data_IF_897044371944
#
_entry.id   IF_897044371944
#
_cell.length_a   1.000
_cell.length_b   1.000
_cell.length_c   1.000
_cell.angle_alpha   90.00
_cell.angle_beta   90.00
_cell.angle_gamma   90.00
#
_symmetry.space_group_name_H-M   'P 1'
#
loop_
_entity.id
_entity.type
_entity.pdbx_description
1 polymer ?
#
# COMPACT_ATOMS: atom_id res chain seq x y z
N UNK A 1 41.40 11.70 -4.03
CA UNK A 1 40.84 12.62 -2.93
C UNK A 1 39.74 11.82 -2.77
N UNK A 2 38.62 11.32 -2.10
CA UNK A 2 37.51 10.10 -2.53
C UNK A 2 36.21 11.10 -2.23
N UNK A 3 35.59 11.33 -3.71
CA UNK A 3 34.02 11.59 -3.56
C UNK A 3 33.38 10.56 -2.36
N UNK A 4 33.33 10.12 -1.13
CA UNK A 4 31.73 9.60 -0.83
C UNK A 4 30.59 10.78 -1.17
N UNK A 5 30.20 9.87 -2.04
CA UNK A 5 29.13 10.68 -2.64
C UNK A 5 28.16 9.89 -1.57
N UNK A 6 27.73 10.82 -0.33
CA UNK A 6 26.74 10.08 0.41
C UNK A 6 25.09 9.95 -0.47
N UNK A 7 25.12 8.12 -0.72
CA UNK A 7 23.99 7.45 -1.19
C UNK A 7 22.98 7.95 -0.44
N UNK A 8 22.50 9.23 -0.30
CA UNK A 8 20.83 9.44 -0.30
C UNK A 8 20.07 8.55 -1.07
N UNK A 9 19.71 7.32 0.11
CA UNK A 9 18.29 6.60 -0.32
C UNK A 9 17.17 8.06 -1.05
N UNK A 10 17.11 8.04 -1.78
CA UNK A 10 15.61 8.63 -2.82
C UNK A 10 14.69 8.73 -2.44
N UNK A 11 13.84 9.15 -1.43
CA UNK A 11 12.63 8.72 -1.03
C UNK A 11 11.36 9.07 -1.92
N UNK A 12 10.60 8.96 -2.50
CA UNK A 12 9.36 9.52 -3.25
C UNK A 12 8.33 8.99 -2.92
N UNK A 13 7.59 9.79 -2.48
CA UNK A 13 6.31 9.92 -2.00
C UNK A 13 4.93 10.26 -3.44
N UNK A 14 4.28 9.71 -3.80
CA UNK A 14 3.13 9.87 -4.29
C UNK A 14 2.30 10.36 -3.82
N UNK A 15 2.09 11.79 -5.37
CA UNK A 15 0.80 12.52 -4.93
C UNK A 15 -0.42 12.68 -5.12
N UNK A 16 -1.05 11.47 -4.71
CA UNK A 16 -2.35 10.91 -4.63
C UNK A 16 -3.46 11.87 -5.13
N UNK A 17 -2.71 12.58 -3.95
CA UNK A 17 -4.04 13.95 -4.06
C UNK A 17 -4.45 14.84 -5.25
N UNK A 18 -3.50 14.54 -5.97
CA UNK A 18 -3.65 15.07 -7.00
C UNK A 18 -4.54 14.73 -8.52
N UNK A 19 -4.98 13.39 -8.50
CA UNK A 19 -6.08 12.52 -8.87
C UNK A 19 -7.09 12.95 -8.48
N UNK A 20 -8.21 12.59 -10.14
CA UNK A 20 -9.60 12.70 -9.72
C UNK A 20 -9.90 11.35 -9.12
N UNK A 21 -11.54 11.50 -8.06
CA UNK A 21 -11.71 10.42 -7.66
C UNK A 21 -12.41 9.76 -8.67
N UNK A 22 -12.64 8.32 -8.55
CA UNK A 22 -12.81 7.01 -9.38
C UNK A 22 -11.98 7.06 -10.99
N UNK A 23 -10.71 7.33 -10.87
CA UNK A 23 -9.98 7.67 -12.16
C UNK A 23 -9.38 6.20 -11.53
N UNK A 24 -9.35 5.26 -12.77
CA UNK A 24 -8.51 3.98 -12.25
C UNK A 24 -6.83 4.50 -12.62
N UNK A 25 -6.19 3.79 -11.69
CA UNK A 25 -4.85 3.98 -11.20
C UNK A 25 -4.18 2.95 -11.98
N UNK A 26 -3.03 3.05 -13.32
CA UNK A 26 -2.57 1.91 -13.65
C UNK A 26 -1.07 2.63 -14.03
N UNK A 27 -0.84 3.56 -14.86
CA UNK A 27 0.57 4.01 -15.57
C UNK A 27 0.72 5.66 -14.79
N UNK A 28 -0.50 6.27 -13.75
CA UNK A 28 -0.12 7.87 -13.38
C UNK A 28 1.01 7.99 -12.97
N UNK A 29 2.20 7.18 -12.07
CA UNK A 29 3.53 7.57 -11.90
C UNK A 29 3.93 6.24 -12.85
N UNK A 30 4.13 6.18 -13.69
CA UNK A 30 5.10 4.81 -14.69
C UNK A 30 6.45 5.79 -14.90
N UNK A 31 6.69 7.60 -14.67
CA UNK A 31 7.38 8.34 -14.98
C UNK A 31 8.48 8.33 -13.42
N UNK A 32 7.89 7.94 -12.50
CA UNK A 32 8.10 7.52 -10.78
C UNK A 32 8.59 6.25 -10.82
N UNK A 33 8.61 5.50 -11.64
CA UNK A 33 8.88 3.78 -11.59
C UNK A 33 7.82 3.07 -10.89
N UNK A 34 6.60 3.46 -10.83
CA UNK A 34 5.91 2.98 -10.17
C UNK A 34 4.09 2.22 -10.94
N UNK A 35 3.81 1.37 -11.36
CA UNK A 35 3.04 0.90 -11.82
C UNK A 35 1.51 0.06 -10.88
N UNK A 36 0.40 0.44 -11.14
CA UNK A 36 -0.75 -0.12 -10.15
C UNK A 36 -1.21 -0.80 -11.00
N UNK A 37 -2.38 -2.54 -10.20
CA UNK A 37 -2.64 -2.95 -11.22
C UNK A 37 -4.46 -3.24 -10.12
N UNK A 38 -5.56 -3.10 -10.62
CA UNK A 38 -6.82 -3.31 -10.09
C UNK A 38 -6.49 -2.45 -8.72
N UNK A 39 -6.46 -0.84 -9.18
CA UNK A 39 -6.72 0.55 -8.24
C UNK A 39 -7.28 1.02 -9.24
N UNK A 40 -8.50 1.84 -8.10
CA UNK A 40 -9.04 3.00 -8.41
C UNK A 40 -8.62 4.13 -7.38
N UNK A 41 -8.59 5.65 -7.71
CA UNK A 41 -8.41 6.41 -6.49
C UNK A 41 -9.71 7.42 -5.84
N UNK A 42 -9.96 6.97 -4.76
CA UNK A 42 -11.15 7.41 -4.05
C UNK A 42 -11.00 8.41 -3.26
N UNK A 43 -12.52 9.17 -3.01
CA UNK A 43 -12.27 10.14 -1.95
C UNK A 43 -13.56 9.38 -1.11
N UNK A 44 -12.60 9.08 0.03
CA UNK A 44 -13.87 8.17 1.03
C UNK A 44 -15.00 9.36 1.59
N UNK A 45 -15.98 8.62 1.25
CA UNK A 45 -17.43 9.47 2.21
C UNK A 45 -17.74 8.45 3.59
N UNK A 46 -17.09 7.52 3.93
CA UNK A 46 -17.15 6.85 5.09
C UNK A 46 -15.93 6.88 6.00
N UNK A 47 -16.79 7.54 6.96
CA UNK A 47 -15.07 7.71 8.05
C UNK A 47 -14.18 6.94 8.23
N UNK A 48 -14.88 5.38 8.70
CA UNK A 48 -13.62 4.36 8.89
C UNK A 48 -12.55 4.38 7.99
N UNK A 49 -12.97 4.67 6.75
CA UNK A 49 -11.91 4.69 5.57
C UNK A 49 -10.68 6.16 5.20
N UNK A 50 -11.33 7.54 6.16
CA UNK A 50 -10.73 8.49 5.73
C UNK A 50 -9.19 8.45 5.85
N UNK A 51 -8.24 8.84 5.33
CA UNK A 51 -6.95 9.10 5.70
C UNK A 51 -6.85 10.11 6.59
N UNK A 52 -5.53 9.87 7.25
CA UNK A 52 -5.08 10.68 8.47
C UNK A 52 -4.56 12.27 7.62
N UNK A 53 -4.18 12.00 6.56
CA UNK A 53 -3.63 13.18 5.93
C UNK A 53 -4.03 12.79 4.55
N UNK A 54 -4.06 14.14 3.90
CA UNK A 54 -4.99 14.01 2.67
C UNK A 54 -6.21 13.91 2.37
N UNK A 55 -6.56 13.68 1.14
CA UNK A 55 -8.04 13.63 0.80
C UNK A 55 -8.28 12.21 -0.07
N UNK A 56 -7.29 11.90 -0.46
CA UNK A 56 -7.27 10.48 -1.61
C UNK A 56 -7.08 9.30 -0.85
N UNK A 57 -7.82 8.25 -1.58
CA UNK A 57 -7.07 6.93 -1.00
C UNK A 57 -6.87 5.68 -2.18
N UNK A 58 -5.86 4.81 -2.10
CA UNK A 58 -6.03 4.02 -3.46
C UNK A 58 -7.01 2.82 -3.22
N UNK A 59 -7.99 1.99 -3.64
CA UNK A 59 -8.49 1.38 -3.40
C UNK A 59 -8.13 -0.16 -4.13
N UNK A 60 -8.42 -1.26 -4.02
CA UNK A 60 -8.57 -2.44 -5.09
C UNK A 60 -9.70 -2.69 -5.56
N UNK A 61 -9.82 -2.38 -6.90
CA UNK A 61 -11.15 -2.83 -7.58
C UNK A 61 -11.03 -2.88 -9.52
N UNK A 62 -11.39 -3.72 -10.09
CA UNK A 62 -12.64 -4.15 -9.74
C UNK A 62 -12.73 -5.60 -8.91
N UNK A 63 -11.35 -6.14 -8.25
CA UNK A 63 -11.20 -7.04 -7.71
C UNK A 63 -11.28 -6.59 -6.58
N UNK A 64 -12.13 -6.65 -5.78
CA UNK A 64 -12.29 -6.31 -4.19
C UNK A 64 -10.85 -6.89 -3.37
N UNK A 65 -10.51 -5.76 -2.41
CA UNK A 65 -9.36 -6.64 -1.95
C UNK A 65 -7.90 -6.64 -2.19
N UNK A 66 -7.58 -6.26 -3.36
CA UNK A 66 -6.20 -6.31 -3.89
C UNK A 66 -5.46 -5.37 -4.79
N UNK A 67 -4.70 -4.79 -4.26
CA UNK A 67 -4.01 -4.32 -5.02
C UNK A 67 -2.46 -4.30 -5.14
N UNK A 68 -2.02 -4.58 -6.60
CA UNK A 68 -0.63 -4.58 -6.86
C UNK A 68 0.06 -3.29 -7.61
N UNK A 69 1.31 -3.36 -6.45
CA UNK A 69 2.18 -2.26 -7.11
C UNK A 69 3.70 -2.70 -7.50
N UNK A 70 3.90 -2.58 -9.03
CA UNK A 70 4.87 -3.22 -9.09
C UNK A 70 5.98 -2.04 -9.64
N UNK A 71 7.30 -1.76 -9.30
CA UNK A 71 8.36 -1.00 -9.79
C UNK A 71 8.91 -1.59 -10.82
N UNK A 72 9.24 -0.53 -11.69
CA UNK A 72 10.36 -0.67 -13.38
C UNK A 72 11.42 -0.64 -12.59
N UNK A 73 12.43 -0.49 -11.34
CA UNK A 73 13.34 -0.64 -10.83
C UNK A 73 13.08 -1.31 -9.50
N UNK A 74 14.51 -2.37 -8.99
CA UNK A 74 14.30 -3.08 -8.04
C UNK A 74 14.62 -1.52 -6.90
N UNK A 75 13.12 -1.88 -5.85
CA UNK A 75 13.11 -0.38 -4.86
C UNK A 75 13.76 -1.70 -3.04
N UNK A 76 14.23 -0.40 -2.41
CA UNK A 76 14.98 -0.93 -1.16
C UNK A 76 14.32 -0.62 -0.22
N UNK A 77 13.17 -0.17 -0.44
CA UNK A 77 11.96 0.46 0.50
C UNK A 77 10.40 0.61 0.25
N UNK A 78 9.61 0.70 0.90
CA UNK A 78 7.99 0.40 0.78
C UNK A 78 7.71 0.74 1.82
N UNK A 79 6.83 1.91 1.92
CA UNK A 79 5.33 2.23 2.96
C UNK A 79 4.79 2.96 2.65
N UNK A 80 3.10 2.55 3.20
CA UNK A 80 2.24 3.32 3.29
C UNK A 80 1.20 3.37 4.88
N UNK A 81 0.02 4.13 4.47
CA UNK A 81 -1.11 3.75 5.43
C UNK A 81 -2.10 3.21 4.90
N UNK A 82 -2.48 2.00 5.69
CA UNK A 82 -3.26 1.14 5.56
C UNK A 82 -4.65 0.95 6.01
N UNK A 83 -5.78 1.04 5.87
CA UNK A 83 -7.11 0.69 6.29
C UNK A 83 -7.48 -0.37 5.43
N UNK A 84 -8.00 -1.29 6.40
CA UNK A 84 -9.15 -2.42 5.73
C UNK A 84 -9.92 -3.04 6.47
N UNK A 85 -10.84 -3.48 6.39
CA UNK A 85 -12.58 -4.10 6.94
C UNK A 85 -12.19 -5.56 7.21
N UNK A 86 -11.31 -6.14 6.92
CA UNK A 86 -10.96 -7.57 7.36
C UNK A 86 -9.38 -7.82 7.75
N UNK A 87 -8.77 -9.20 7.70
CA UNK A 87 -7.34 -9.32 7.78
C UNK A 87 -6.69 -9.02 6.58
N UNK A 88 -6.11 -8.34 6.50
CA UNK A 88 -5.04 -7.52 5.56
C UNK A 88 -3.33 -8.21 5.85
N UNK A 89 -3.23 -8.96 4.24
CA UNK A 89 -1.55 -8.98 4.04
C UNK A 89 -1.28 -8.23 3.20
N UNK A 90 0.26 -7.82 3.64
CA UNK A 90 1.10 -7.16 2.28
C UNK A 90 2.30 -8.16 2.28
N UNK A 91 2.79 -8.64 0.91
CA UNK A 91 3.49 -9.06 0.91
C UNK A 91 4.68 -8.27 -0.31
N UNK A 92 5.75 -8.41 -0.31
CA UNK A 92 7.13 -7.90 -0.98
C UNK A 92 7.61 -9.10 -1.67
N UNK A 93 8.02 -8.66 -3.27
CA UNK A 93 8.24 -9.81 -3.76
C UNK A 93 10.04 -9.20 -4.60
N UNK A 94 10.59 -9.99 -5.06
CA UNK A 94 11.30 -10.33 -6.23
C UNK A 94 11.00 -10.11 -7.44
N UNK A 95 12.02 -9.98 -8.40
CA UNK A 95 11.50 -10.36 -9.80
C UNK A 95 11.38 -11.23 -10.43
N UNK A 96 11.70 -12.68 -9.67
CA UNK A 96 11.47 -13.84 -9.87
C UNK A 96 10.26 -14.47 -9.00
N UNK A 97 9.62 -13.50 -8.39
CA UNK A 97 8.22 -13.56 -7.83
C UNK A 97 8.51 -14.26 -6.10
N UNK A 98 9.74 -14.47 -5.49
CA UNK A 98 9.75 -14.82 -4.26
C UNK A 98 9.54 -14.09 -3.15
N UNK A 99 8.75 -14.44 -2.58
CA UNK A 99 8.56 -12.96 -0.97
C UNK A 99 9.60 -13.35 -0.43
N UNK A 100 10.06 -11.86 -0.55
CA UNK A 100 10.98 -11.17 0.63
C UNK A 100 10.89 -10.86 1.40
N UNK A 101 9.84 -10.18 2.24
CA UNK A 101 8.96 -9.80 3.59
C UNK A 101 7.28 -10.02 3.48
N UNK A 102 6.71 -9.83 4.74
CA UNK A 102 5.23 -9.90 4.85
C UNK A 102 5.13 -9.33 6.03
N UNK A 103 3.85 -8.64 5.99
CA UNK A 103 2.97 -8.14 7.25
C UNK A 103 1.66 -8.68 6.96
N UNK A 104 1.04 -8.94 8.20
CA UNK A 104 -0.11 -9.60 8.58
C UNK A 104 -0.89 -8.48 9.56
N UNK A 105 -1.96 -8.14 9.33
CA UNK A 105 -2.88 -7.45 10.55
C UNK A 105 -3.38 -7.91 11.70
N UNK A 106 -3.45 -8.00 12.75
CA UNK A 106 -3.54 -9.11 13.72
C UNK A 106 -5.40 -9.54 13.38
N UNK A 107 -5.77 -11.14 13.21
CA UNK A 107 -6.91 -11.17 12.89
C UNK A 107 -8.06 -11.45 14.12
N UNK A 108 -9.11 -10.68 13.83
CA UNK A 108 -10.00 -10.65 14.60
C UNK A 108 -10.36 -12.00 14.73
N UNK A 109 -10.17 -12.24 16.44
CA UNK A 109 -10.29 -13.68 17.09
C UNK A 109 -12.19 -13.66 16.90
N UNK A 110 -12.52 -13.97 16.32
CA UNK A 110 -14.00 -14.67 16.07
C UNK A 110 -14.67 -14.94 17.61
N UNK A 111 -13.68 -15.91 17.99
CA UNK A 111 -14.28 -16.87 18.59
C UNK A 111 -14.94 -16.00 20.39
N UNK A 112 -14.62 -14.82 20.78
CA UNK A 112 -15.02 -14.08 21.58
C UNK A 112 -16.41 -13.18 21.58
N UNK A 113 -17.33 -13.70 21.62
CA UNK A 113 -18.69 -12.70 21.38
C UNK A 113 -18.85 -11.47 22.04
N UNK A 114 -17.85 -11.57 23.58
CA UNK A 114 -18.14 -10.26 24.57
C UNK A 114 -17.47 -9.08 24.19
N UNK A 115 -16.55 -9.30 23.13
CA UNK A 115 -15.83 -8.06 22.33
C UNK A 115 -16.50 -7.34 22.12
N UNK A 116 -17.19 -6.27 22.55
CA UNK A 116 -17.46 -4.93 21.63
C UNK A 116 -16.77 -4.85 20.58
N UNK A 117 -17.50 -5.62 19.19
CA UNK A 117 -16.56 -5.23 17.97
C UNK A 117 -15.32 -4.40 17.78
N UNK A 118 -14.23 -5.50 17.74
CA UNK A 118 -13.08 -5.49 16.94
C UNK A 118 -13.00 -4.31 15.55
N UNK A 119 -13.35 -3.18 15.75
CA UNK A 119 -13.42 -2.40 15.14
C UNK A 119 -11.65 -2.03 13.90
N UNK A 120 -11.99 -2.39 12.94
CA UNK A 120 -10.75 -2.26 12.07
C UNK A 120 -9.87 -1.33 12.24
N UNK A 121 -8.78 -1.48 13.19
CA UNK A 121 -7.82 0.45 13.30
C UNK A 121 -8.05 0.59 11.95
N UNK A 122 -7.63 1.90 11.75
CA UNK A 122 -7.37 2.32 10.54
C UNK A 122 -6.25 3.12 10.39
N UNK A 123 -5.65 3.50 9.37
CA UNK A 123 -4.38 4.30 9.00
C UNK A 123 -3.38 3.78 9.98
N UNK A 124 -3.14 2.18 9.27
CA UNK A 124 -2.18 1.42 10.60
C UNK A 124 -1.14 1.51 9.12
N UNK A 125 0.52 2.33 9.86
CA UNK A 125 1.65 2.51 9.54
C UNK A 125 2.28 1.32 8.66
N UNK A 126 2.58 0.53 7.79
CA UNK A 126 3.27 0.27 7.13
C UNK A 126 4.39 -0.14 6.51
N UNK A 127 5.54 -0.21 6.85
CA UNK A 127 6.91 -0.09 6.18
C UNK A 127 7.78 -1.39 6.06
N UNK A 128 8.49 -1.64 5.18
CA UNK A 128 9.11 -3.07 4.53
C UNK A 128 10.53 -2.15 4.03
N UNK A 129 11.16 -3.22 4.43
CA UNK A 129 12.89 -3.57 3.61
C UNK A 129 13.04 -4.83 3.08
N UNK A 130 13.70 -4.97 2.06
CA UNK A 130 14.29 -5.59 1.43
C UNK A 130 15.16 -5.28 0.21
N UNK A 131 15.89 -6.19 -0.22
CA UNK A 131 16.99 -6.28 -1.37
C UNK A 131 15.40 -6.39 -2.44
N UNK A 132 15.66 -5.54 -3.33
CA UNK A 132 15.32 -6.06 -4.45
C UNK A 132 13.85 -6.21 -4.64
N UNK A 133 13.01 -5.44 -4.21
CA UNK A 133 11.83 -5.49 -3.88
C UNK A 133 11.35 -4.97 -5.24
N UNK A 134 10.64 -5.81 -6.22
CA UNK A 134 10.07 -5.80 -7.37
C UNK A 134 8.65 -5.36 -7.70
N UNK A 135 7.81 -5.85 -6.38
CA UNK A 135 6.47 -6.10 -6.80
C UNK A 135 6.10 -6.45 -5.52
N UNK A 136 5.10 -5.28 -4.79
CA UNK A 136 4.41 -5.35 -4.00
C UNK A 136 2.43 -5.17 -4.16
N UNK A 137 2.18 -6.75 -3.23
CA UNK A 137 0.44 -7.05 -3.17
C UNK A 137 0.37 -6.79 -1.68
N UNK A 138 -0.76 -5.94 -1.36
CA UNK A 138 -1.37 -5.70 -0.44
C UNK A 138 -3.22 -6.93 -0.81
N UNK A 139 -3.42 -7.24 0.62
CA UNK A 139 -4.67 -7.84 -0.23
C UNK A 139 -5.61 -8.18 0.94
N UNK A 140 -6.78 -7.56 0.89
CA UNK A 140 -7.77 -8.60 2.44
C UNK A 140 -9.19 -9.75 1.63
N UNK A 141 -9.00 -10.43 2.49
CA UNK A 141 -9.81 -11.91 2.36
C UNK A 141 -11.27 -11.72 2.56
N UNK A 142 -12.00 -11.20 1.67
CA UNK A 142 -13.48 -10.60 1.55
C UNK A 142 -14.09 -9.48 2.32
N UNK A 143 -12.80 -8.79 2.20
CA UNK A 143 -12.84 -7.34 3.07
C UNK A 143 -12.42 -6.18 1.83
N UNK A 144 -12.38 -4.90 2.30
CA UNK A 144 -12.09 -3.36 1.35
C UNK A 144 -10.99 -3.23 2.09
N UNK A 145 -10.02 -2.85 1.19
CA UNK A 145 -9.16 -2.76 1.44
C UNK A 145 -8.37 -1.59 0.49
N UNK A 146 -7.83 -0.11 1.66
CA UNK A 146 -7.34 1.41 1.05
C UNK A 146 -5.99 1.63 1.61
N UNK A 147 -5.36 2.52 0.57
CA UNK A 147 -3.64 2.80 0.99
C UNK A 147 -3.89 4.47 0.18
N UNK A 148 -3.16 4.93 1.41
CA UNK A 148 -2.58 6.55 1.32
C UNK A 148 -1.07 6.48 1.74
N UNK A 149 -0.68 7.89 1.73
CA UNK A 149 0.90 8.07 2.20
C UNK A 149 1.92 7.28 1.57
N UNK A 150 1.69 6.83 0.09
CA UNK A 150 2.50 5.45 -0.48
C UNK A 150 4.27 6.02 -0.97
N UNK A 151 5.04 5.70 -0.16
CA UNK A 151 6.35 5.87 -0.46
C UNK A 151 7.15 4.63 -0.38
N UNK A 152 8.48 4.97 -1.24
CA UNK A 152 9.50 3.70 -1.53
C UNK A 152 10.75 4.59 -1.70
N UNK A 153 11.84 3.87 -2.00
CA UNK A 153 13.10 3.91 -2.47
C UNK A 153 13.80 3.31 -3.07
N UNK A 154 15.05 3.61 -4.10
CA UNK A 154 16.12 2.85 -4.25
C UNK A 154 17.19 2.64 -3.34
#
# INVERSE_FOLDING_TARGET
>A
MSDKVTDLKKIIELPIDSLRSFDVVEEQFSDLGVLFTNTVVLQPSNSLYLPKFGKMVLMGAPQNGLIEVNFTLPVIYFACSLTSSQHATVRAFDDDGKTLCVFETEKSNHENPDSLVSQPTPNIPISMQAQNIQKITLSSLDGQLVIYNIRFGF
#
